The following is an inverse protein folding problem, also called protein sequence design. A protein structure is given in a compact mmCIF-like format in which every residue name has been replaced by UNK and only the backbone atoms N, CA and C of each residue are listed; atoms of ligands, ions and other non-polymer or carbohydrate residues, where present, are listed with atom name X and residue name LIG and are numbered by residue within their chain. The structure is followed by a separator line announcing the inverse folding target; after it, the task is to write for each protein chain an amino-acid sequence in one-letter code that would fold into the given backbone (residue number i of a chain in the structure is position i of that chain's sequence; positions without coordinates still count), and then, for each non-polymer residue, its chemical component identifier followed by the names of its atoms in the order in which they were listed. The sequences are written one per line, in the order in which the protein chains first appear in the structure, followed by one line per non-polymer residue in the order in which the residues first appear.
data_IF_135177119960
#
_entry.id   IF_135177119960
#
_cell.length_a   1.000
_cell.length_b   1.000
_cell.length_c   1.000
_cell.angle_alpha   90.00
_cell.angle_beta   90.00
_cell.angle_gamma   90.00
#
_symmetry.space_group_name_H-M   'P 1'
#
loop_
_entity.id
_entity.type
_entity.pdbx_description
1 polymer ?
#
# COMPACT_ATOMS: atom_id res chain seq x y z
N UNK A 1 -4.92 14.10 20.09
CA UNK A 1 -5.01 14.67 19.16
C UNK A 1 -5.86 13.16 18.07
N UNK A 2 -7.07 13.90 17.93
CA UNK A 2 -8.07 13.04 16.62
C UNK A 2 -7.24 12.28 15.49
N UNK A 3 -7.97 11.06 15.62
CA UNK A 3 -7.09 10.14 15.14
C UNK A 3 -7.48 10.41 13.26
N UNK A 4 -6.24 10.02 12.47
CA UNK A 4 -6.59 10.30 10.72
C UNK A 4 -7.09 8.82 11.05
N UNK A 5 -8.01 8.95 10.14
CA UNK A 5 -8.68 7.55 9.58
C UNK A 5 -7.91 7.18 8.35
N UNK A 6 -7.01 6.65 7.48
CA UNK A 6 -6.26 6.87 5.97
C UNK A 6 -7.16 5.90 5.61
N UNK A 7 -6.74 6.33 4.08
CA UNK A 7 -7.19 5.30 2.89
C UNK A 7 -6.79 3.91 2.85
N UNK A 8 -7.56 2.86 2.35
CA UNK A 8 -7.54 1.61 2.28
C UNK A 8 -6.79 1.34 1.04
N UNK A 9 -5.46 0.54 1.40
CA UNK A 9 -4.58 0.26 -0.06
C UNK A 9 -4.68 -1.43 0.38
N UNK A 10 -4.64 -1.86 -0.85
CA UNK A 10 -4.41 -3.99 -1.33
C UNK A 10 -3.67 -3.97 -1.77
N UNK A 11 -2.68 -5.30 -2.08
CA UNK A 11 -1.67 -5.77 -3.19
C UNK A 11 -2.49 -7.08 -2.99
N UNK A 12 -2.51 -7.40 -4.80
CA UNK A 12 -2.40 -8.84 -4.92
C UNK A 12 -1.26 -8.81 -6.22
N UNK A 13 -0.97 -9.96 -5.85
CA UNK A 13 0.41 -10.95 -6.81
C UNK A 13 -0.64 -12.49 -7.38
N UNK A 14 -0.26 -12.75 -8.82
CA UNK A 14 -0.51 -13.73 -8.97
C UNK A 14 0.44 -13.95 -10.38
N UNK A 15 1.89 -14.74 -9.87
CA UNK A 15 3.00 -15.16 -10.66
C UNK A 15 3.70 -13.80 -11.47
N UNK A 16 3.99 -13.42 -12.46
CA UNK A 16 4.51 -11.94 -12.03
C UNK A 16 3.83 -10.63 -12.32
N UNK A 17 2.69 -10.86 -12.56
CA UNK A 17 1.28 -9.87 -12.07
C UNK A 17 1.20 -9.61 -11.23
N UNK A 18 1.06 -8.06 -10.72
CA UNK A 18 0.85 -7.47 -9.29
C UNK A 18 -0.35 -6.35 -9.92
N UNK A 19 -1.23 -5.99 -8.75
CA UNK A 19 -1.96 -5.03 -8.78
C UNK A 19 -1.68 -4.66 -7.06
N UNK A 20 -2.09 -2.81 -7.24
CA UNK A 20 -1.66 -2.81 -5.88
C UNK A 20 -3.16 -1.27 -6.36
N UNK A 21 -3.67 -1.04 -5.35
CA UNK A 21 -4.97 -0.42 -5.46
C UNK A 21 -4.94 0.42 -3.88
N UNK A 22 -6.02 1.22 -4.18
CA UNK A 22 -6.62 1.97 -2.68
C UNK A 22 -7.54 2.69 -3.40
N UNK A 23 -8.44 3.51 -2.16
CA UNK A 23 -9.57 4.28 -2.38
C UNK A 23 -9.15 5.42 -1.83
N UNK A 24 -9.66 6.76 -2.13
CA UNK A 24 -9.48 8.11 -2.20
C UNK A 24 -9.85 8.75 -0.14
N UNK A 25 -10.49 7.78 0.40
CA UNK A 25 -11.28 8.67 1.44
C UNK A 25 -10.20 9.14 2.24
N UNK A 26 -10.26 10.22 3.06
CA UNK A 26 -9.47 10.79 3.23
C UNK A 26 -10.47 11.20 4.51
N UNK A 27 -10.64 10.85 6.38
CA UNK A 27 -11.64 10.79 7.10
C UNK A 27 -10.56 11.76 8.49
N UNK A 28 -11.15 12.86 9.13
CA UNK A 28 -10.52 13.36 10.44
C UNK A 28 -11.77 13.74 11.08
N UNK A 29 -11.13 12.60 12.28
CA UNK A 29 -12.12 11.93 13.26
C UNK A 29 -13.24 11.31 12.60
N UNK A 30 -14.83 12.04 12.59
CA UNK A 30 -15.73 11.59 12.09
C UNK A 30 -16.17 12.26 10.80
N UNK A 31 -15.28 13.35 10.15
CA UNK A 31 -15.63 14.09 8.91
C UNK A 31 -14.96 13.63 7.56
N UNK A 32 -15.54 12.97 6.53
CA UNK A 32 -15.11 13.31 5.66
C UNK A 32 -14.08 14.34 4.86
N UNK A 33 -12.76 14.38 4.90
CA UNK A 33 -12.28 15.98 4.51
C UNK A 33 -12.13 15.61 2.96
N UNK A 34 -11.79 14.48 2.56
CA UNK A 34 -11.28 14.34 0.61
C UNK A 34 -12.17 13.24 0.37
N UNK A 35 -12.40 12.62 -0.97
CA UNK A 35 -13.10 11.62 -1.55
C UNK A 35 -12.11 11.28 -2.15
N UNK A 36 -10.49 12.07 -3.00
CA UNK A 36 -10.17 11.69 -3.81
C UNK A 36 -8.51 11.52 -4.14
N UNK A 37 -8.09 10.95 -2.74
CA UNK A 37 -6.67 10.53 -2.29
C UNK A 37 -6.16 9.94 -3.38
N UNK A 38 -4.50 10.18 -3.65
CA UNK A 38 -3.82 9.14 -4.53
C UNK A 38 -2.74 8.78 -4.04
N UNK A 39 -2.96 7.59 -2.78
CA UNK A 39 -1.64 7.36 -2.49
C UNK A 39 -1.06 6.05 -2.71
N UNK A 40 -1.68 5.38 -4.16
CA UNK A 40 -0.69 4.60 -4.73
C UNK A 40 -0.27 5.34 -6.35
N UNK A 41 1.06 4.83 -6.35
CA UNK A 41 2.00 5.38 -7.00
C UNK A 41 3.27 4.33 -7.95
N UNK A 42 2.94 4.85 -9.03
CA UNK A 42 4.56 4.20 -9.65
C UNK A 42 5.55 5.15 -9.54
N UNK A 43 6.94 4.28 -9.28
CA UNK A 43 7.84 5.07 -8.83
C UNK A 43 9.16 4.04 -9.21
N UNK A 44 10.19 4.43 -9.37
CA UNK A 44 12.10 4.28 -10.46
C UNK A 44 11.50 3.25 -11.46
N UNK A 45 11.48 4.55 -12.33
CA UNK A 45 10.66 4.52 -14.55
C UNK A 45 9.18 3.45 -13.84
N UNK A 46 8.61 3.72 -13.30
CA UNK A 46 7.41 3.07 -13.33
C UNK A 46 7.58 1.31 -13.20
N UNK A 47 8.40 1.15 -12.90
CA UNK A 47 8.80 -0.38 -12.43
C UNK A 47 8.50 -0.85 -11.10
N UNK A 48 8.39 -0.18 -10.14
CA UNK A 48 7.86 -0.38 -8.88
C UNK A 48 6.76 0.38 -8.75
N UNK A 49 5.75 -0.74 -8.10
CA UNK A 49 4.01 -0.23 -7.05
C UNK A 49 4.67 0.32 -6.23
N UNK A 50 4.04 1.32 -5.23
CA UNK A 50 4.25 2.26 -3.89
C UNK A 50 2.49 2.17 -3.16
N UNK A 51 2.29 1.82 -2.31
CA UNK A 51 0.97 2.49 -1.75
C UNK A 51 1.11 2.47 -0.24
N UNK A 52 0.84 3.76 0.57
CA UNK A 52 1.13 4.27 1.68
C UNK A 52 -0.53 4.54 2.55
N UNK A 53 -0.65 3.82 3.76
CA UNK A 53 -1.20 4.37 4.98
C UNK A 53 -1.04 5.52 5.71
N UNK A 54 -1.47 6.43 5.83
CA UNK A 54 -0.79 7.38 7.33
C UNK A 54 -1.15 8.73 6.56
N UNK A 55 -0.34 10.00 6.86
CA UNK A 55 -0.16 11.19 6.71
C UNK A 55 0.40 11.56 5.83
N UNK A 56 -0.36 12.30 4.61
CA UNK A 56 0.50 12.44 3.58
C UNK A 56 1.78 13.45 3.13
N UNK A 57 1.92 14.11 4.08
CA UNK A 57 3.18 14.65 4.46
C UNK A 57 4.71 13.60 4.62
N UNK A 58 3.82 12.88 5.52
CA UNK A 58 5.13 11.71 5.78
C UNK A 58 5.41 10.27 4.35
N UNK A 59 4.26 10.24 3.64
CA UNK A 59 4.27 9.65 2.39
C UNK A 59 5.08 10.50 1.66
N UNK A 60 5.23 11.68 1.16
CA UNK A 60 5.99 12.22 0.14
C UNK A 60 7.63 11.80 0.82
N UNK A 61 7.80 12.09 1.91
CA UNK A 61 9.28 11.98 2.44
C UNK A 61 9.91 10.20 2.28
N UNK A 62 8.97 9.37 2.74
CA UNK A 62 9.45 8.35 2.68
C UNK A 62 9.25 7.76 1.06
N UNK A 63 8.62 8.25 0.40
CA UNK A 63 8.84 7.97 -0.90
C UNK A 63 10.31 8.63 -1.80
N UNK A 64 10.52 9.77 -1.59
CA UNK A 64 11.63 10.21 -1.76
C UNK A 64 12.82 10.05 -1.95
N UNK A 65 12.98 9.28 -0.45
CA UNK A 65 13.76 8.35 0.33
C UNK A 65 14.12 6.93 0.18
N UNK A 66 13.09 6.19 -0.64
CA UNK A 66 13.07 4.56 -0.90
C UNK A 66 13.26 4.98 -2.66
N UNK A 67 12.98 6.10 -3.38
CA UNK A 67 13.36 5.67 -4.82
C UNK A 67 15.27 6.06 -4.75
N UNK A 68 15.49 6.95 -4.07
CA UNK A 68 16.83 7.21 -3.31
C UNK A 68 17.57 5.35 -2.97
N UNK A 69 16.80 4.60 -2.58
CA UNK A 69 17.23 3.51 -2.23
C UNK A 69 17.40 2.69 -2.97
N UNK A 70 16.42 2.47 -4.31
CA UNK A 70 16.09 2.11 -5.56
C UNK A 70 17.03 2.51 -6.34
N UNK A 71 17.32 3.56 -6.10
CA UNK A 71 18.80 3.98 -7.54
C UNK A 71 20.02 3.32 -7.37
N UNK A 72 20.19 3.61 -5.84
CA UNK A 72 21.51 3.23 -4.97
C UNK A 72 21.87 1.79 -5.40
N UNK A 73 20.50 0.81 -4.85
CA UNK A 73 20.52 -0.35 -5.27
C UNK A 73 20.47 -1.44 -6.51
N UNK A 74 20.37 -0.45 -8.03
CA UNK A 74 20.11 -0.89 -8.65
C UNK A 74 18.29 -1.65 -9.07
N UNK A 75 17.51 -0.86 -8.79
CA UNK A 75 16.01 -1.93 -8.83
C UNK A 75 15.87 -3.12 -7.82
N UNK A 76 16.62 -3.18 -6.96
CA UNK A 76 16.81 -4.57 -6.08
C UNK A 76 16.10 -4.19 -4.95
N UNK A 77 14.18 -4.11 -5.21
CA UNK A 77 13.59 -4.08 -3.95
C UNK A 77 13.33 -4.12 -2.70
N UNK A 78 13.92 -5.65 -2.52
CA UNK A 78 14.08 -6.30 -1.29
C UNK A 78 15.07 -5.33 -0.23
N UNK A 79 16.30 -5.34 -0.79
CA UNK A 79 17.45 -4.56 0.01
C UNK A 79 16.94 -3.27 -0.43
N UNK A 80 16.40 -2.52 -1.00
CA UNK A 80 15.99 -0.82 -0.83
C UNK A 80 15.14 -1.11 0.29
N UNK A 81 14.08 -1.86 0.32
CA UNK A 81 12.98 -2.25 1.56
C UNK A 81 13.79 -2.29 2.71
N UNK A 82 14.69 -2.68 3.12
CA UNK A 82 15.45 -2.93 4.14
C UNK A 82 16.30 -2.10 4.39
N UNK A 83 17.18 -1.36 4.00
CA UNK A 83 18.01 -0.07 3.92
C UNK A 83 16.61 1.44 4.54
N UNK A 84 15.74 1.34 3.88
CA UNK A 84 14.35 2.09 4.27
C UNK A 84 14.40 1.99 5.64
N UNK A 85 13.95 0.56 5.85
CA UNK A 85 13.67 0.37 7.32
C UNK A 85 14.66 0.93 8.10
N UNK A 86 15.85 0.46 8.22
CA UNK A 86 16.75 0.75 8.95
C UNK A 86 17.28 2.34 9.31
N UNK A 87 16.26 2.85 8.30
CA UNK A 87 16.67 4.47 8.12
C UNK A 87 15.65 4.98 8.56
N UNK A 88 14.70 4.46 8.99
CA UNK A 88 13.23 4.45 9.48
C UNK A 88 13.08 4.61 10.68
N UNK A 89 13.88 3.21 11.52
CA UNK A 89 14.10 2.80 12.96
C UNK A 89 15.09 3.84 13.46
N UNK A 90 15.95 4.53 12.51
CA UNK A 90 17.42 5.34 13.36
C UNK A 90 16.79 6.76 13.10
N UNK A 91 15.99 7.30 11.95
CA UNK A 91 16.03 8.98 12.37
C UNK A 91 14.59 8.83 13.55
N UNK A 92 15.10 10.18 13.55
CA UNK A 92 14.36 10.76 14.77
C UNK A 92 12.68 11.31 14.67
N UNK A 93 12.89 11.98 13.22
CA UNK A 93 11.58 12.17 12.73
C UNK A 93 10.36 10.87 12.02
N UNK A 94 11.13 10.13 11.45
CA UNK A 94 10.66 9.24 10.60
C UNK A 94 10.08 7.95 11.87
N UNK A 95 10.73 7.59 12.82
CA UNK A 95 9.91 6.72 14.28
C UNK A 95 8.59 7.26 14.90
N UNK A 96 8.39 8.66 14.33
CA UNK A 96 7.16 8.95 14.90
C UNK A 96 5.88 8.73 13.92
N UNK A 97 6.54 8.56 12.89
CA UNK A 97 5.32 7.96 11.97
C UNK A 97 4.83 6.66 11.88
N UNK A 98 3.30 6.91 12.55
CA UNK A 98 2.42 5.27 12.54
C UNK A 98 1.91 4.97 11.36
N UNK A 99 2.90 4.89 9.75
CA UNK A 99 2.88 4.87 9.11
C UNK A 99 2.81 3.57 8.24
N UNK A 100 2.10 2.78 7.55
CA UNK A 100 2.98 1.59 6.33
C UNK A 100 2.88 1.88 5.58
N UNK A 101 3.84 1.19 4.47
CA UNK A 101 4.04 1.29 3.35
C UNK A 101 3.21 -0.50 2.60
N UNK A 102 2.87 -0.54 1.54
CA UNK A 102 2.89 -1.39 0.31
C UNK A 102 3.76 -1.04 -0.95
N UNK A 103 4.82 -1.74 -0.95
CA UNK A 103 5.83 -1.95 -2.20
C UNK A 103 5.61 -3.28 -3.33
N UNK A 104 6.03 -3.45 -4.44
CA UNK A 104 5.54 -4.34 -5.12
C UNK A 104 6.58 -3.93 -6.44
N UNK A 105 7.37 -4.87 -7.38
CA UNK A 105 7.90 -4.75 -8.15
C UNK A 105 7.32 -5.95 -9.06
N UNK A 106 7.84 -6.29 -10.29
CA UNK A 106 7.63 -7.42 -11.01
C UNK A 106 7.62 -9.00 -10.61
N UNK A 107 8.51 -8.97 -9.50
CA UNK A 107 8.86 -10.26 -8.81
C UNK A 107 8.04 -10.65 -7.34
N UNK A 108 8.36 -9.52 -6.77
CA UNK A 108 8.16 -9.46 -5.07
C UNK A 108 7.17 -8.26 -4.59
N UNK A 109 6.75 -8.64 -3.55
CA UNK A 109 5.80 -7.87 -2.87
C UNK A 109 5.66 -7.23 -1.75
N UNK A 110 6.38 -6.43 -0.65
CA UNK A 110 6.93 -6.22 0.69
C UNK A 110 6.02 -5.01 1.25
N UNK A 111 5.74 -5.61 2.29
CA UNK A 111 5.28 -4.50 3.82
C UNK A 111 6.22 -4.06 4.73
N UNK A 112 6.60 -2.80 4.65
CA UNK A 112 6.96 -1.94 5.10
C UNK A 112 6.48 -1.39 6.29
N UNK A 113 6.41 -1.17 8.01
CA UNK A 113 6.24 -0.86 9.04
C UNK A 113 7.10 0.21 9.33
N UNK A 114 6.19 1.24 9.95
CA UNK A 114 6.99 2.41 10.85
C UNK A 114 7.78 1.94 12.17
N UNK A 115 7.58 0.86 12.58
CA UNK A 115 8.70 0.07 13.49
C UNK A 115 9.80 -0.40 12.56
N UNK A 116 10.29 -0.24 11.10
CA UNK A 116 11.57 -0.87 10.82
C UNK A 116 11.24 -2.38 9.85
N UNK A 117 10.02 -3.26 10.23
CA UNK A 117 9.58 -4.20 9.77
C UNK A 117 9.72 -3.94 7.97
N UNK A 118 10.49 -5.43 7.46
CA UNK A 118 9.99 -5.88 6.09
C UNK A 118 9.21 -6.65 6.18
N UNK A 119 8.05 -7.27 5.75
CA UNK A 119 7.50 -8.59 5.78
C UNK A 119 7.43 -8.57 4.17
N UNK A 120 7.58 -10.29 4.01
CA UNK A 120 6.39 -10.69 2.71
C UNK A 120 5.49 -11.53 2.88
N UNK A 121 4.24 -10.68 2.27
CA UNK A 121 2.57 -11.53 2.66
C UNK A 121 3.08 -12.59 2.05
N UNK A 122 1.89 -13.64 2.96
CA UNK A 122 1.68 -15.09 2.20
C UNK A 122 0.26 -14.81 1.25
N UNK A 123 0.93 -15.86 0.20
CA UNK A 123 0.29 -15.70 -0.88
C UNK A 123 0.24 -14.48 -1.84
N UNK A 124 1.35 -13.60 -2.00
CA UNK A 124 1.52 -12.40 -2.36
C UNK A 124 0.43 -11.29 -2.01
N UNK A 125 -0.48 -11.09 -1.24
CA UNK A 125 -1.55 -10.79 -1.28
C UNK A 125 -1.36 -9.93 0.60
N UNK A 126 -1.64 -8.56 0.42
CA UNK A 126 -1.67 -8.23 1.77
C UNK A 126 -2.57 -6.71 1.46
N UNK A 127 -2.70 -6.17 2.87
CA UNK A 127 -3.69 -4.90 2.95
C UNK A 127 -3.34 -3.93 4.15
N UNK A 128 -3.51 -2.69 3.46
CA UNK A 128 -2.93 -1.60 5.38
C UNK A 128 -4.33 -0.65 5.14
N UNK A 129 -4.44 0.09 6.11
CA UNK A 129 -5.35 1.22 6.29
C UNK A 129 -7.11 0.84 7.13
N UNK A 130 -7.55 2.06 7.02
CA UNK A 130 -8.63 1.86 7.75
C UNK A 130 -9.56 0.47 6.97
N UNK A 131 -9.57 -0.08 6.12
CA UNK A 131 -10.62 -1.08 5.96
C UNK A 131 -9.97 -2.12 5.61
N UNK A 132 -8.33 -2.40 5.71
CA UNK A 132 -7.33 -3.23 4.98
C UNK A 132 -7.95 -4.32 5.27
N UNK A 133 -8.33 -5.35 6.59
CA UNK A 133 -8.56 -6.31 6.60
C UNK A 133 -9.86 -7.04 6.07
N UNK A 134 -11.07 -6.30 5.74
CA UNK A 134 -12.34 -6.31 4.43
C UNK A 134 -11.55 -6.11 3.06
N UNK A 135 -10.49 -5.79 2.68
CA UNK A 135 -9.83 -5.89 1.40
C UNK A 135 -9.04 -7.04 1.45
N UNK A 136 -8.63 -7.39 2.38
CA UNK A 136 -7.61 -8.66 2.47
C UNK A 136 -8.18 -10.18 2.53
N UNK A 137 -9.18 -9.49 3.13
CA UNK A 137 -10.14 -11.01 3.35
C UNK A 137 -11.17 -11.43 1.86
N UNK A 138 -11.36 -10.47 1.35
CA UNK A 138 -11.93 -10.67 -0.08
C UNK A 138 -11.17 -10.80 -1.01
N UNK A 139 -10.24 -10.30 -1.44
CA UNK A 139 -8.97 -10.49 -2.12
C UNK A 139 -8.45 -12.17 -2.25
N UNK A 140 -7.79 -12.66 -0.93
CA UNK A 140 -8.21 -13.89 -0.37
C UNK A 140 -8.86 -14.56 -0.72
N UNK A 141 -10.28 -14.39 -0.70
CA UNK A 141 -11.43 -15.52 -0.99
C UNK A 141 -11.31 -15.54 -2.64
N UNK A 142 -10.89 -14.30 -3.40
CA UNK A 142 -11.01 -14.13 -4.92
C UNK A 142 -10.14 -14.67 -5.51
N UNK A 143 -9.00 -14.66 -4.43
CA UNK A 143 -7.60 -15.16 -5.49
C UNK A 143 -7.36 -16.49 -5.40
N UNK A 144 -8.34 -17.16 -4.21
CA UNK A 144 -8.27 -18.94 -4.15
C UNK A 144 -9.48 -19.00 -4.96
N UNK A 145 -10.27 -18.71 -5.08
CA UNK A 145 -11.35 -19.52 -5.37
C UNK A 145 -11.57 -19.18 -6.91
N UNK A 146 -11.25 -18.50 -8.25
CA UNK A 146 -11.03 -17.40 -9.21
C UNK A 146 -10.46 -18.06 -9.82
N UNK A 147 -10.57 -16.94 -11.29
CA UNK A 147 -9.44 -17.13 -12.33
C UNK A 147 -9.30 -15.23 -12.25
N UNK A 148 -9.86 -14.79 -11.40
CA UNK A 148 -9.75 -13.39 -12.42
C UNK A 148 -8.01 -12.43 -12.19
N UNK A 149 -8.13 -11.65 -13.09
CA UNK A 149 -6.53 -10.82 -12.95
C UNK A 149 -6.48 -10.11 -11.47
N UNK A 150 -5.11 -9.58 -11.26
CA UNK A 150 -5.07 -9.13 -9.64
C UNK A 150 -5.87 -7.77 -9.89
N UNK A 151 -5.81 -7.10 -11.23
CA UNK A 151 -6.60 -5.57 -11.17
C UNK A 151 -8.21 -6.31 -10.58
N UNK A 152 -8.66 -6.89 -11.43
CA UNK A 152 -9.89 -7.29 -10.86
C UNK A 152 -9.96 -7.87 -9.58
N UNK A 153 -9.17 -8.43 -9.06
CA UNK A 153 -9.57 -8.91 -7.67
C UNK A 153 -8.85 -8.01 -6.53
N UNK A 154 -8.31 -6.83 -6.95
CA UNK A 154 -7.76 -5.42 -6.58
C UNK A 154 -9.12 -4.83 -6.17
N UNK A 155 -9.92 -4.40 -7.36
CA UNK A 155 -10.86 -3.27 -7.92
C UNK A 155 -12.08 -4.21 -7.22
N UNK A 156 -12.41 -5.75 -7.24
CA UNK A 156 -13.58 -6.12 -6.33
C UNK A 156 -13.44 -6.11 -4.83
N UNK A 157 -11.97 -6.53 -4.26
CA UNK A 157 -12.08 -6.03 -2.48
C UNK A 157 -12.39 -4.94 -1.89
N UNK A 158 -11.71 -4.11 -3.15
CA UNK A 158 -11.79 -2.43 -2.41
C UNK A 158 -13.41 -1.90 -2.48
N UNK A 159 -13.86 -2.65 -3.43
CA UNK A 159 -15.41 -2.44 -3.48
C UNK A 159 -16.51 -2.90 -2.55
N UNK A 160 -16.16 -4.27 -2.16
CA UNK A 160 -16.40 -4.62 -0.88
C UNK A 160 -15.94 -4.22 0.65
N UNK A 161 -14.85 -3.55 0.92
CA UNK A 161 -13.99 -2.94 1.44
C UNK A 161 -14.76 -1.64 2.37
N UNK A 162 -15.54 -0.65 0.88
CA UNK A 162 -16.02 0.19 0.42
C UNK A 162 -17.51 0.38 1.14
N UNK A 163 -18.24 -1.00 0.67
CA UNK A 163 -19.58 -1.18 1.00
C UNK A 163 -19.71 -1.65 2.47
N UNK A 164 -18.33 -1.91 3.33
CA UNK A 164 -18.92 -2.18 4.76
C UNK A 164 -17.90 -1.44 5.32
N UNK A 165 -16.52 -1.06 5.59
CA UNK A 165 -15.65 0.50 6.12
C UNK A 165 -16.25 1.42 5.56
N UNK A 166 -16.92 2.34 6.96
CA UNK A 166 -16.87 3.67 6.63
C UNK A 166 -15.73 4.68 6.56
N UNK A 167 -14.80 4.08 6.35
CA UNK A 167 -13.47 4.56 6.05
C UNK A 167 -12.86 4.85 4.79
N UNK A 168 -13.56 3.90 4.36
CA UNK A 168 -13.01 3.33 2.69
C UNK A 168 -14.26 3.91 1.54
N UNK A 169 -14.33 4.45 0.78
CA UNK A 169 -15.00 4.45 -0.34
C UNK A 169 -14.89 4.29 -1.57
N UNK A 170 -15.50 4.24 -2.59
CA UNK A 170 -15.66 3.63 -3.85
C UNK A 170 -14.73 4.37 -5.23
N UNK A 171 -13.95 5.20 -4.74
CA UNK A 171 -13.29 6.50 -5.51
C UNK A 171 -11.63 5.30 -5.05
N UNK A 172 -11.30 4.73 -6.34
CA UNK A 172 -10.24 3.73 -6.62
C UNK A 172 -9.07 4.41 -7.32
N UNK A 173 -8.06 3.73 -6.74
CA UNK A 173 -6.95 4.10 -8.30
C UNK A 173 -6.29 2.94 -7.89
N UNK A 174 -5.71 2.35 -9.34
CA UNK A 174 -5.47 0.75 -9.32
C UNK A 174 -4.05 0.45 -10.39
N UNK A 175 -2.72 0.58 -9.92
CA UNK A 175 -2.07 0.14 -11.03
C UNK A 175 -1.87 -0.95 -10.73
N UNK A 176 -0.83 -0.76 -11.67
CA UNK A 176 -0.36 -2.72 -12.20
C UNK A 176 0.86 -2.92 -12.99
N UNK A 177 1.80 -3.96 -12.61
CA UNK A 177 2.67 -4.21 -13.51
C UNK A 177 2.79 -5.51 -13.94
N UNK A 178 2.39 -6.00 -15.12
CA UNK A 178 2.56 -7.05 -16.23
C UNK A 178 3.64 -7.59 -15.88
#
# INVERSE_FOLDING_TARGET
MEQFHGTTIVSVRRGDKVALGGDGQVTLGNIVMKGGARKVRRIYNNQVLVGFAGGTADAFSLLDRFEAKLEKHQGNLTRAAVELAKDWRTDRMLRRLEAMLITADASTTLVITGNGDVLDPEGGICAIGSGGAYAQAAARALAENTDLSPRDIVEKALEIAGDMCIYTNHNRIIETIE
#
